data_IF_400331252611
#
_entry.id   IF_400331252611
#
_cell.length_a   1.000
_cell.length_b   1.000
_cell.length_c   1.000
_cell.angle_alpha   90.00
_cell.angle_beta   90.00
_cell.angle_gamma   90.00
#
_symmetry.space_group_name_H-M   'P 1'
#
loop_
_entity.id
_entity.type
_entity.pdbx_description
1 polymer ?
#
# COMPACT_ATOMS: atom_id res chain seq x y z
N UNK A 1 -6.34 -1.79 -27.52
CA UNK A 1 -6.93 -1.08 -26.27
C UNK A 1 -7.55 -0.14 -26.97
N UNK A 2 -9.37 0.04 -26.71
CA UNK A 2 -9.32 1.56 -27.11
C UNK A 2 -8.76 2.82 -26.67
N UNK A 3 -8.43 2.47 -25.16
CA UNK A 3 -7.61 3.47 -24.78
C UNK A 3 -6.52 2.91 -23.92
N UNK A 4 -4.95 3.09 -24.13
CA UNK A 4 -4.22 3.10 -22.99
C UNK A 4 -3.46 4.33 -22.39
N UNK A 5 -3.57 4.07 -21.32
CA UNK A 5 -3.78 5.58 -20.12
C UNK A 5 -2.12 5.15 -19.53
N UNK A 6 -0.96 5.56 -19.90
CA UNK A 6 0.30 5.32 -19.37
C UNK A 6 1.03 5.28 -18.61
N UNK A 7 0.24 6.15 -18.24
CA UNK A 7 1.33 7.24 -16.95
C UNK A 7 2.79 6.91 -16.94
N UNK A 8 3.17 7.19 -17.87
CA UNK A 8 4.92 7.48 -18.65
C UNK A 8 5.19 8.98 -18.06
N UNK A 9 6.36 9.02 -18.57
CA UNK A 9 7.19 10.87 -17.86
C UNK A 9 6.60 11.26 -19.13
N UNK A 10 5.78 10.65 -20.56
CA UNK A 10 5.59 11.75 -21.43
C UNK A 10 3.92 12.12 -20.84
N UNK A 11 3.09 11.15 -20.16
CA UNK A 11 1.24 11.04 -19.37
C UNK A 11 1.29 11.25 -21.06
N UNK A 12 1.21 9.92 -21.62
CA UNK A 12 0.46 9.72 -22.90
C UNK A 12 -1.01 9.21 -22.56
N UNK A 13 -1.39 8.99 -23.69
CA UNK A 13 -2.73 8.44 -23.63
C UNK A 13 -2.71 7.90 -25.25
N UNK A 14 -2.72 6.61 -25.15
CA UNK A 14 -2.69 6.17 -26.95
C UNK A 14 -3.91 5.49 -27.05
N UNK A 15 -4.27 5.21 -28.35
CA UNK A 15 -5.21 4.94 -29.33
C UNK A 15 -5.56 4.00 -29.77
N UNK A 16 -6.13 3.00 -29.86
CA UNK A 16 -6.59 1.87 -30.88
C UNK A 16 -5.53 1.40 -31.00
N UNK A 17 -4.88 0.66 -29.71
CA UNK A 17 -3.02 0.16 -30.30
C UNK A 17 -3.50 -1.11 -29.07
N UNK A 18 -2.24 -2.28 -29.41
CA UNK A 18 -1.91 -2.85 -28.65
C UNK A 18 -0.76 -3.11 -28.20
N UNK A 19 -0.72 -4.33 -26.85
CA UNK A 19 -0.06 -4.33 -25.89
C UNK A 19 0.92 -5.47 -26.11
N UNK A 20 2.10 -5.76 -26.23
CA UNK A 20 2.43 -7.52 -26.40
C UNK A 20 3.24 -7.47 -24.65
N UNK A 21 3.10 -8.38 -24.26
CA UNK A 21 4.25 -9.16 -23.03
C UNK A 21 4.61 -10.05 -23.48
N UNK A 22 5.96 -10.61 -22.95
CA UNK A 22 7.04 -11.38 -23.12
C UNK A 22 7.48 -11.73 -22.01
N UNK A 23 7.53 -12.93 -21.48
CA UNK A 23 8.49 -12.94 -20.21
C UNK A 23 8.35 -11.97 -19.09
N UNK A 24 7.22 -11.81 -18.92
CA UNK A 24 6.44 -10.90 -18.31
C UNK A 24 6.80 -9.33 -17.89
N UNK A 25 6.93 -8.77 -18.89
CA UNK A 25 7.46 -7.62 -19.37
C UNK A 25 6.92 -7.19 -20.52
N UNK A 26 6.85 -5.78 -20.60
CA UNK A 26 5.93 -4.95 -22.07
C UNK A 26 6.79 -5.25 -22.87
N UNK A 27 6.75 -5.88 -24.39
CA UNK A 27 7.88 -5.69 -25.58
C UNK A 27 7.55 -5.23 -26.56
N UNK A 28 6.26 -4.46 -26.80
CA UNK A 28 5.94 -3.58 -27.85
C UNK A 28 4.53 -3.27 -27.10
N UNK A 29 4.65 -1.77 -27.66
CA UNK A 29 3.04 -1.38 -27.58
C UNK A 29 3.07 -0.46 -28.95
N UNK A 30 1.96 -1.04 -30.08
CA UNK A 30 1.86 0.20 -31.07
C UNK A 30 0.23 -0.41 -31.84
N UNK A 31 -0.31 0.53 -32.97
CA UNK A 31 -1.72 -0.01 -33.83
C UNK A 31 -0.59 -1.49 -34.50
N UNK A 32 -1.87 -2.13 -34.23
CA UNK A 32 -1.73 -3.56 -35.23
C UNK A 32 -0.38 -4.43 -35.29
N UNK A 33 -0.05 -4.97 -33.88
CA UNK A 33 0.85 -5.76 -34.01
C UNK A 33 0.80 -6.69 -34.80
N UNK A 34 1.58 -7.52 -35.17
CA UNK A 34 2.08 -8.94 -35.93
C UNK A 34 2.74 -10.01 -35.07
N UNK A 35 2.23 -10.17 -34.08
CA UNK A 35 2.49 -10.94 -33.62
C UNK A 35 1.41 -12.15 -33.00
N UNK A 36 2.29 -13.19 -32.68
CA UNK A 36 1.35 -14.87 -32.15
C UNK A 36 1.68 -14.43 -30.73
N UNK A 37 1.12 -15.12 -29.96
CA UNK A 37 0.68 -14.94 -28.52
C UNK A 37 -0.46 -15.77 -27.62
N UNK A 38 0.61 -16.50 -26.83
CA UNK A 38 -0.34 -18.02 -25.84
C UNK A 38 -1.98 -17.46 -25.87
N UNK A 39 -1.89 -16.30 -25.30
CA UNK A 39 -3.00 -15.66 -24.87
C UNK A 39 -3.54 -14.14 -25.69
N UNK A 40 -4.64 -14.03 -25.89
CA UNK A 40 -5.22 -12.55 -26.22
C UNK A 40 -6.31 -12.33 -25.64
N UNK A 41 -6.05 -10.70 -25.33
CA UNK A 41 -7.45 -10.35 -24.79
C UNK A 41 -8.05 -9.36 -25.57
N UNK A 42 -9.57 -9.55 -26.15
CA UNK A 42 -9.78 -8.62 -26.56
C UNK A 42 -9.82 -6.92 -25.61
N UNK A 43 -9.10 -5.92 -26.02
CA UNK A 43 -9.24 -4.51 -25.66
C UNK A 43 -9.61 -3.93 -26.57
N UNK A 44 -10.63 -4.00 -27.79
CA UNK A 44 -11.27 -3.59 -28.57
C UNK A 44 -12.09 -2.34 -28.01
N UNK A 45 -13.13 -2.65 -26.75
CA UNK A 45 -13.70 -1.66 -25.91
C UNK A 45 -13.52 -1.62 -24.58
N UNK A 46 -11.67 -1.83 -24.12
CA UNK A 46 -11.26 -1.36 -22.58
C UNK A 46 -10.25 -0.28 -22.38
N UNK A 47 -10.25 0.27 -21.53
CA UNK A 47 -9.40 1.40 -20.98
C UNK A 47 -8.50 0.28 -19.92
N UNK A 48 -7.19 0.47 -20.50
CA UNK A 48 -6.00 0.15 -19.93
C UNK A 48 -5.37 0.89 -19.24
N UNK A 49 -4.54 0.77 -17.73
CA UNK A 49 -4.24 1.26 -16.74
C UNK A 49 -3.25 0.40 -16.55
N UNK A 50 -1.95 0.89 -16.02
CA UNK A 50 -0.85 0.45 -15.43
C UNK A 50 -1.78 -0.23 -13.99
N UNK A 51 -1.29 -0.91 -13.44
CA UNK A 51 -1.17 -1.97 -12.41
C UNK A 51 -1.08 -0.86 -10.84
N UNK A 52 -2.10 -0.68 -10.28
CA UNK A 52 -2.45 -0.03 -8.83
C UNK A 52 -1.40 -0.42 -7.84
N UNK A 53 -0.73 0.36 -7.23
CA UNK A 53 0.66 0.01 -6.48
C UNK A 53 0.09 0.73 -5.15
N UNK A 54 -0.23 -0.41 -3.67
CA UNK A 54 -0.74 -0.07 -2.51
C UNK A 54 0.77 0.44 -1.96
N UNK A 55 0.73 1.00 -1.53
CA UNK A 55 2.26 1.36 -0.43
C UNK A 55 2.05 1.16 0.97
N UNK A 56 0.77 0.97 1.63
CA UNK A 56 0.74 0.88 3.08
C UNK A 56 -0.82 0.27 2.85
N UNK A 57 -0.31 -1.11 3.65
CA UNK A 57 -1.70 -2.21 4.58
C UNK A 57 -0.73 -2.63 5.68
N UNK A 58 -2.49 -2.77 6.21
CA UNK A 58 -1.77 -4.23 8.02
C UNK A 58 -3.01 -4.98 7.54
N UNK A 59 -2.68 -5.95 6.53
CA UNK A 59 -3.54 -7.37 5.81
C UNK A 59 -4.02 -8.16 7.21
N UNK A 60 -3.37 -8.19 8.56
CA UNK A 60 -3.92 -8.76 9.15
C UNK A 60 -5.26 -7.97 10.03
N UNK A 61 -5.63 -6.92 9.64
CA UNK A 61 -6.92 -6.45 10.34
C UNK A 61 -8.23 -6.39 9.21
N UNK A 62 -7.96 -7.04 8.22
CA UNK A 62 -8.93 -7.78 7.37
C UNK A 62 -9.75 -8.57 8.67
N UNK A 63 -9.16 -9.27 9.35
CA UNK A 63 -9.97 -9.93 10.31
C UNK A 63 -10.79 -9.24 11.88
N UNK A 64 -10.32 -7.82 11.37
CA UNK A 64 -10.89 -6.82 12.50
C UNK A 64 -11.47 -5.47 12.08
N UNK A 65 -12.20 -5.70 10.44
CA UNK A 65 -12.45 -4.89 9.89
C UNK A 65 -14.33 -4.74 10.81
N UNK A 66 -14.68 -3.58 10.49
CA UNK A 66 -16.39 -2.85 10.90
C UNK A 66 -16.69 -4.06 12.25
N UNK A 67 -15.92 -3.77 13.17
CA UNK A 67 -16.26 -3.93 14.53
C UNK A 67 -17.39 -2.82 15.15
N UNK A 68 -18.22 -3.38 15.90
CA UNK A 68 -18.99 -2.29 16.11
C UNK A 68 -18.41 -1.56 17.23
N UNK A 69 -17.40 -1.91 18.33
CA UNK A 69 -16.98 -1.25 19.22
C UNK A 69 -15.94 -0.24 18.92
N UNK A 70 -15.28 -0.61 17.76
CA UNK A 70 -14.38 0.62 17.32
C UNK A 70 -14.47 1.41 16.59
N UNK A 71 -15.41 1.67 15.77
CA UNK A 71 -16.33 2.52 14.70
C UNK A 71 -15.49 4.36 14.99
N UNK A 72 -16.54 4.80 16.27
CA UNK A 72 -16.16 6.05 16.67
C UNK A 72 -15.25 6.36 17.64
N UNK A 73 -14.03 5.59 17.56
CA UNK A 73 -12.42 5.80 18.68
C UNK A 73 -11.27 6.39 17.43
N UNK A 74 -10.93 7.10 18.34
CA UNK A 74 -9.47 8.01 17.67
C UNK A 74 -8.23 6.94 17.97
N UNK A 75 -7.41 7.49 17.30
CA UNK A 75 -6.80 6.65 16.96
C UNK A 75 -5.84 5.53 18.23
N UNK A 76 -5.67 5.97 19.45
CA UNK A 76 -5.50 6.10 20.38
C UNK A 76 -6.02 4.80 21.26
N UNK A 77 -7.06 4.96 21.44
CA UNK A 77 -8.09 4.47 22.02
C UNK A 77 -8.74 3.32 21.08
N UNK A 78 -8.37 3.27 19.57
CA UNK A 78 -8.24 2.22 18.82
C UNK A 78 -7.30 1.69 18.64
N UNK A 79 -6.35 1.95 19.09
CA UNK A 79 -5.16 1.01 19.05
C UNK A 79 -5.26 0.27 20.15
N UNK A 80 -5.32 0.65 21.65
CA UNK A 80 -5.26 -0.26 22.81
C UNK A 80 -6.60 -1.09 22.78
N UNK A 81 -7.35 -1.21 21.98
CA UNK A 81 -8.85 -2.01 22.14
C UNK A 81 -8.12 -2.74 21.06
N UNK A 82 -7.60 -2.54 19.94
CA UNK A 82 -7.47 -3.49 18.44
C UNK A 82 -6.54 -4.57 18.88
N UNK A 83 -5.31 -4.32 19.99
CA UNK A 83 -4.14 -4.63 20.28
C UNK A 83 -4.71 -6.03 21.29
N UNK A 84 -5.82 -5.96 21.64
CA UNK A 84 -5.99 -7.32 22.65
C UNK A 84 -6.87 -8.49 21.59
N UNK A 85 -7.00 -8.11 20.53
CA UNK A 85 -7.29 -8.65 19.43
C UNK A 85 -6.28 -9.25 18.58
N UNK A 86 -5.51 -8.12 18.19
CA UNK A 86 -4.02 -8.74 17.39
C UNK A 86 -3.27 -9.40 18.32
N UNK A 87 -3.32 -9.22 19.67
CA UNK A 87 -1.81 -10.20 20.31
C UNK A 87 -2.45 -11.79 19.83
N UNK A 88 -3.43 -12.42 19.58
CA UNK A 88 -3.92 -13.25 19.15
C UNK A 88 -3.72 -13.86 18.09
N UNK A 89 -2.56 -13.28 17.00
CA UNK A 89 -2.18 -13.51 15.40
C UNK A 89 -1.51 -14.58 15.72
N UNK A 90 -1.71 -15.52 14.40
CA UNK A 90 -0.93 -16.80 14.36
C UNK A 90 -1.21 -16.86 12.65
N UNK A 91 0.21 -18.22 12.56
CA UNK A 91 0.01 -18.24 10.87
C UNK A 91 -0.90 -18.01 9.79
N UNK A 92 -2.28 -18.94 10.46
CA UNK A 92 -3.18 -19.17 9.56
C UNK A 92 -3.77 -18.12 9.58
N UNK A 93 -3.86 -17.35 10.65
CA UNK A 93 -4.82 -15.77 10.58
C UNK A 93 -3.85 -15.09 9.53
N UNK A 94 -2.71 -14.85 9.52
CA UNK A 94 -2.15 -14.51 8.44
C UNK A 94 -2.39 -14.26 6.86
N UNK A 95 -2.17 -15.88 6.61
CA UNK A 95 -2.60 -16.52 5.52
C UNK A 95 -3.59 -15.93 5.04
N UNK A 96 -4.59 -16.64 5.71
CA UNK A 96 -6.02 -16.13 5.35
C UNK A 96 -6.50 -14.74 4.95
N UNK A 97 -6.11 -13.99 5.80
CA UNK A 97 -6.52 -12.22 6.30
C UNK A 97 -5.49 -11.75 4.72
N UNK A 98 -4.68 -12.02 4.54
CA UNK A 98 -3.46 -11.83 3.49
C UNK A 98 -3.81 -12.48 2.27
N UNK A 99 -4.54 -13.83 2.08
CA UNK A 99 -5.48 -13.78 0.53
C UNK A 99 -6.57 -13.35 0.61
N UNK A 100 -7.14 -12.70 1.52
CA UNK A 100 -8.41 -11.88 1.39
C UNK A 100 -7.99 -10.87 1.35
N UNK A 101 -7.40 -9.56 1.71
CA UNK A 101 -7.12 -8.75 1.48
C UNK A 101 -6.29 -7.92 0.06
N UNK A 102 -5.31 -9.05 0.12
CA UNK A 102 -4.43 -9.09 -1.25
C UNK A 102 -5.87 -9.53 -2.90
N UNK A 103 -6.47 -10.16 -2.63
CA UNK A 103 -7.73 -10.86 -3.33
C UNK A 103 -8.48 -9.58 -3.39
N UNK A 104 -8.91 -9.15 -2.76
CA UNK A 104 -9.52 -7.92 -2.83
C UNK A 104 -8.81 -6.33 -3.73
N UNK A 105 -7.58 -6.33 -3.34
CA UNK A 105 -6.92 -5.27 -4.07
C UNK A 105 -6.58 -5.54 -5.39
N UNK A 106 -6.53 -7.23 -6.04
CA UNK A 106 -6.32 -7.87 -7.27
C UNK A 106 -7.50 -7.56 -8.04
N UNK A 107 -8.63 -7.57 -7.21
CA UNK A 107 -10.10 -7.01 -8.29
C UNK A 107 -10.14 -6.13 -8.50
N UNK A 108 -9.50 -5.39 -7.73
CA UNK A 108 -9.65 -3.86 -7.90
C UNK A 108 -8.56 -3.21 -8.64
N UNK A 109 -7.94 -3.83 -9.30
CA UNK A 109 -6.56 -3.45 -10.06
C UNK A 109 -5.14 -3.81 -9.90
N UNK A 110 -5.53 -3.83 -8.47
CA UNK A 110 -4.05 -3.69 -7.49
C UNK A 110 -2.95 -4.51 -8.22
N UNK A 111 -1.94 -4.51 -8.59
CA UNK A 111 -0.81 -5.30 -8.89
C UNK A 111 0.45 -5.64 -8.19
N UNK A 112 0.59 -4.62 -6.68
CA UNK A 112 1.34 -4.45 -5.60
C UNK A 112 0.89 -4.11 -4.89
N UNK A 113 1.15 -5.11 -3.67
CA UNK A 113 1.24 -4.64 -2.35
C UNK A 113 2.19 -4.44 -1.34
N UNK A 114 2.29 -3.45 -0.76
CA UNK A 114 2.59 -3.00 0.52
C UNK A 114 2.28 -3.23 1.94
N UNK A 115 2.70 -4.25 2.40
CA UNK A 115 2.35 -4.48 3.93
C UNK A 115 3.12 -4.10 5.17
N UNK A 116 2.47 -3.67 5.98
CA UNK A 116 2.74 -2.75 7.35
C UNK A 116 2.75 -3.91 8.65
N UNK A 117 3.31 -4.92 8.06
CA UNK A 117 3.02 -6.02 9.42
C UNK A 117 4.25 -5.40 10.48
N UNK A 118 3.70 -5.35 11.86
CA UNK A 118 4.40 -4.85 13.24
C UNK A 118 4.15 -5.79 14.29
N UNK A 119 2.87 -6.71 14.80
CA UNK A 119 2.87 -7.40 15.36
C UNK A 119 3.28 -9.11 15.31
N UNK A 120 4.01 -9.53 15.94
CA UNK A 120 4.72 -10.47 16.49
C UNK A 120 4.58 -11.01 17.77
N UNK A 121 3.02 -11.66 17.78
CA UNK A 121 2.90 -12.41 19.52
C UNK A 121 4.27 -13.37 19.30
N UNK A 122 4.31 -13.77 20.64
CA UNK A 122 5.07 -15.05 20.98
C UNK A 122 4.80 -15.72 20.36
N UNK A 123 5.69 -17.11 19.76
CA UNK A 123 4.78 -18.33 19.45
C UNK A 123 4.02 -18.15 18.05
N UNK A 124 3.88 -17.42 17.58
CA UNK A 124 2.75 -16.91 16.26
C UNK A 124 3.08 -17.35 15.03
N UNK A 125 4.78 -18.34 15.04
CA UNK A 125 5.34 -18.72 13.88
C UNK A 125 5.76 -17.88 12.88
N UNK A 126 6.36 -17.97 11.70
CA UNK A 126 6.35 -17.63 10.40
C UNK A 126 5.76 -16.73 9.57
N UNK A 127 5.62 -15.34 10.23
CA UNK A 127 4.26 -14.28 9.76
C UNK A 127 4.20 -14.14 9.06
N UNK A 128 5.95 -13.68 8.20
CA UNK A 128 6.10 -13.33 6.71
C UNK A 128 6.47 -14.64 5.88
N UNK A 129 6.49 -15.51 6.23
CA UNK A 129 6.25 -16.40 5.29
C UNK A 129 4.65 -17.17 5.07
N UNK A 130 3.55 -16.75 5.87
CA UNK A 130 2.38 -17.07 5.38
C UNK A 130 1.93 -16.16 4.55
N UNK A 131 2.79 -14.71 4.81
CA UNK A 131 1.94 -13.33 3.50
C UNK A 131 2.62 -13.96 2.57
N UNK A 132 4.29 -14.38 2.34
CA UNK A 132 4.55 -14.25 0.94
C UNK A 132 3.78 -16.10 0.17
N UNK A 133 3.61 -17.08 1.40
CA UNK A 133 2.48 -18.00 0.48
C UNK A 133 1.31 -17.11 -0.04
N UNK A 134 0.78 -16.73 0.66
CA UNK A 134 -0.47 -16.38 0.29
C UNK A 134 -0.71 -15.47 -1.22
N UNK A 135 0.83 -14.40 -1.16
CA UNK A 135 1.08 -13.76 -2.21
C UNK A 135 1.53 -14.51 -4.06
N UNK A 136 1.90 -15.55 -3.29
CA UNK A 136 2.40 -16.48 -4.52
C UNK A 136 1.43 -17.15 -5.09
N UNK A 137 0.43 -18.03 -3.86
CA UNK A 137 -1.19 -18.16 -4.43
C UNK A 137 -1.92 -17.47 -4.75
N UNK A 138 -1.99 -16.04 -4.74
CA UNK A 138 -3.13 -15.43 -5.57
C UNK A 138 -1.71 -14.70 -7.04
N UNK A 139 -0.64 -14.69 -7.11
CA UNK A 139 0.42 -14.05 -8.12
C UNK A 139 0.31 -12.53 -8.09
N UNK A 140 0.15 -11.62 -6.73
CA UNK A 140 0.81 -10.42 -6.48
C UNK A 140 1.62 -10.40 -6.09
N UNK A 141 2.43 -9.01 -6.71
CA UNK A 141 3.64 -8.92 -6.20
C UNK A 141 3.76 -8.50 -4.57
N UNK A 142 4.32 -9.07 -3.79
CA UNK A 142 4.21 -8.48 -2.08
C UNK A 142 5.95 -7.96 -1.64
N UNK A 143 5.09 -6.74 -1.33
CA UNK A 143 6.83 -6.59 -0.80
C UNK A 143 6.10 -5.77 1.05
N UNK A 144 6.58 -7.57 1.91
CA UNK A 144 6.34 -7.15 3.05
C UNK A 144 7.12 -6.79 3.92
N UNK A 145 7.02 -5.46 5.05
CA UNK A 145 7.80 -5.32 5.94
C UNK A 145 7.60 -6.50 7.30
N UNK A 146 9.11 -6.84 7.99
CA UNK A 146 9.68 -6.62 8.86
C UNK A 146 9.24 -5.45 9.51
N UNK A 147 8.17 -5.26 10.36
CA UNK A 147 7.85 -4.20 11.28
C UNK A 147 8.39 -4.44 12.73
N UNK A 148 8.13 -3.96 14.12
CA UNK A 148 8.70 -3.95 14.95
C UNK A 148 8.00 -3.37 15.85
N UNK A 149 7.98 -3.95 17.53
CA UNK A 149 7.92 -2.76 18.53
C UNK A 149 8.33 -3.52 19.90
N UNK A 150 9.25 -2.83 20.30
CA UNK A 150 9.98 -2.35 21.58
C UNK A 150 9.53 -1.79 22.42
N UNK A 151 8.92 -0.94 22.92
CA UNK A 151 8.07 -0.51 23.79
C UNK A 151 6.92 -0.59 23.97
N UNK A 152 6.16 -1.35 25.04
CA UNK A 152 5.35 -1.97 25.81
C UNK A 152 4.98 -0.27 26.80
N UNK A 153 3.19 -1.10 27.10
CA UNK A 153 2.65 0.09 28.11
C UNK A 153 3.98 0.05 29.58
N UNK A 154 4.14 -0.81 29.89
CA UNK A 154 5.71 -0.38 31.34
C UNK A 154 6.48 0.61 30.84
N UNK A 155 6.80 0.55 29.64
CA UNK A 155 7.85 1.49 28.57
C UNK A 155 7.48 2.77 28.20
N UNK A 156 6.17 3.41 28.67
CA UNK A 156 5.42 4.29 28.16
C UNK A 156 5.04 4.19 26.43
N UNK A 157 4.83 3.59 26.19
CA UNK A 157 4.40 2.87 24.84
C UNK A 157 2.54 2.45 24.91
N UNK A 158 1.94 1.77 23.58
CA UNK A 158 0.52 1.65 23.88
C UNK A 158 0.72 0.35 23.99
N UNK A 159 1.37 -0.31 22.92
CA UNK A 159 1.11 -1.99 23.14
C UNK A 159 1.53 -3.28 24.16
N UNK A 160 -0.19 -3.90 24.22
CA UNK A 160 1.06 -4.91 25.74
C UNK A 160 2.14 -5.85 25.17
N UNK A 161 2.69 -6.08 26.83
CA UNK A 161 4.35 -6.93 26.80
C UNK A 161 4.11 -8.24 25.80
N UNK A 162 2.77 -8.51 25.66
CA UNK A 162 2.93 -9.53 24.55
C UNK A 162 3.19 -9.69 22.89
N UNK A 163 3.61 -8.50 22.57
CA UNK A 163 3.87 -8.38 21.34
C UNK A 163 5.00 -7.33 21.26
N UNK A 164 5.78 -7.14 22.10
CA UNK A 164 6.79 -6.51 22.05
C UNK A 164 8.04 -7.29 22.21
N UNK A 165 9.34 -6.91 20.88
CA UNK A 165 10.55 -8.03 21.28
C UNK A 165 11.79 -7.10 21.81
N UNK A 166 12.38 -7.56 21.77
CA UNK A 166 14.15 -7.08 21.50
C UNK A 166 14.45 -6.34 21.02
N UNK A 167 15.16 -5.82 20.68
CA UNK A 167 15.53 -5.30 19.82
C UNK A 167 17.08 -6.01 19.35
N UNK A 168 17.64 -6.60 19.88
CA UNK A 168 18.14 -7.79 19.17
C UNK A 168 17.71 -8.71 18.57
N UNK A 169 16.26 -9.42 19.23
CA UNK A 169 15.72 -9.97 18.44
C UNK A 169 14.93 -10.06 17.27
N UNK A 170 14.43 -8.51 17.17
CA UNK A 170 14.02 -8.06 15.99
C UNK A 170 15.18 -7.51 15.12
N UNK A 171 16.25 -7.31 15.30
CA UNK A 171 17.58 -7.15 14.20
C UNK A 171 18.34 -8.54 13.45
N UNK A 172 17.48 -9.63 14.52
CA UNK A 172 18.21 -10.86 14.28
C UNK A 172 17.29 -11.78 12.77
N UNK A 173 15.68 -11.51 13.10
CA UNK A 173 14.97 -11.76 12.33
C UNK A 173 15.06 -10.80 11.40
N UNK A 174 15.15 -9.51 11.56
CA UNK A 174 15.35 -8.77 10.01
C UNK A 174 16.25 -9.11 9.26
N UNK A 175 17.29 -9.58 9.70
CA UNK A 175 18.63 -9.81 8.85
C UNK A 175 17.95 -11.40 8.22
N UNK A 176 16.83 -12.26 8.57
CA UNK A 176 17.07 -13.26 8.26
C UNK A 176 15.40 -13.23 7.52
N UNK A 177 14.60 -12.44 7.62
CA UNK A 177 13.63 -12.01 6.85
C UNK A 177 14.43 -11.61 5.36
N UNK A 178 15.14 -10.31 5.15
CA UNK A 178 16.02 -9.81 4.27
C UNK A 178 16.65 -11.04 3.29
N UNK A 179 17.35 -11.83 4.24
CA UNK A 179 18.18 -12.38 3.46
C UNK A 179 17.48 -13.99 2.84
N UNK A 180 16.35 -14.59 3.39
CA UNK A 180 15.21 -15.12 2.99
C UNK A 180 14.66 -15.24 1.78
N UNK A 181 13.78 -13.84 1.74
CA UNK A 181 12.97 -13.18 0.83
C UNK A 181 13.09 -12.15 0.00
N UNK A 182 14.25 -11.17 0.37
CA UNK A 182 14.33 -9.87 -0.55
C UNK A 182 14.96 -10.42 -2.06
N UNK A 183 14.26 -9.74 -3.00
CA UNK A 183 14.90 -9.62 -4.19
C UNK A 183 14.93 -8.45 -4.78
N UNK A 184 16.13 -8.06 -5.12
CA UNK A 184 15.76 -6.33 -5.75
C UNK A 184 16.11 -6.65 -7.20
N UNK A 185 16.03 -7.69 -8.10
CA UNK A 185 16.10 -7.60 -9.06
C UNK A 185 14.91 -7.33 -10.16
N UNK A 186 14.86 -6.30 -11.28
CA UNK A 186 14.06 -5.79 -11.90
C UNK A 186 12.81 -7.26 -12.07
N UNK A 187 11.40 -6.76 -11.90
CA UNK A 187 10.62 -8.06 -12.20
C UNK A 187 10.23 -8.66 -10.85
N UNK A 188 10.83 -8.28 -9.62
CA UNK A 188 10.71 -9.17 -8.52
C UNK A 188 9.33 -9.28 -8.22
N UNK A 189 9.15 -10.10 -7.85
CA UNK A 189 7.77 -10.90 -7.01
C UNK A 189 7.77 -10.35 -5.33
N UNK A 190 9.10 -10.40 -4.94
CA UNK A 190 9.50 -10.59 -3.35
C UNK A 190 10.16 -9.54 -3.08
N UNK A 191 9.88 -8.13 -2.25
CA UNK A 191 10.57 -7.39 -1.90
C UNK A 191 10.96 -7.11 -0.25
N UNK A 192 11.20 -7.35 0.69
CA UNK A 192 11.14 -6.86 2.51
C UNK A 192 11.90 -5.36 2.26
N UNK A 193 11.13 -4.98 3.37
CA UNK A 193 11.22 -3.32 4.10
C UNK A 193 11.57 -3.78 5.33
N UNK A 194 12.71 -2.96 6.38
CA UNK A 194 12.04 -2.51 7.64
C UNK A 194 11.28 -1.60 7.92
N UNK A 195 10.06 -1.93 8.81
CA UNK A 195 9.21 -0.74 9.14
C UNK A 195 8.44 -1.46 11.16
N UNK A 196 9.61 -0.68 11.77
CA UNK A 196 9.61 0.09 13.02
C UNK A 196 7.73 0.66 13.32
N UNK A 197 7.27 0.26 13.90
CA UNK A 197 5.72 0.38 14.05
C UNK A 197 5.06 2.44 14.20
N UNK A 198 5.88 3.15 14.83
CA UNK A 198 6.02 4.35 14.86
C UNK A 198 6.44 4.87 15.95
N UNK A 199 6.98 6.05 15.91
CA UNK A 199 7.94 6.86 16.89
C UNK A 199 7.39 6.68 18.56
N UNK A 200 6.16 6.79 18.39
CA UNK A 200 5.52 6.57 19.97
C UNK A 200 5.37 4.70 20.39
N UNK A 201 5.45 4.04 19.47
CA UNK A 201 6.09 2.22 20.11
C UNK A 201 7.10 2.06 20.16
N UNK A 202 8.10 2.79 19.25
CA UNK A 202 9.59 2.11 19.43
C UNK A 202 10.67 3.17 20.25
N UNK A 203 11.76 2.36 20.14
CA UNK A 203 12.89 3.23 21.26
C UNK A 203 13.55 3.79 19.76
N UNK A 204 14.69 4.70 20.47
CA UNK A 204 15.81 5.61 20.13
C UNK A 204 16.45 4.49 18.89
N UNK A 205 16.39 3.73 19.65
CA UNK A 205 18.01 2.50 19.50
C UNK A 205 17.37 1.40 17.90
N UNK A 206 16.06 1.11 18.18
CA UNK A 206 15.23 0.51 17.60
C UNK A 206 15.76 1.18 16.30
N UNK A 207 14.87 2.34 16.26
CA UNK A 207 14.85 3.18 14.69
C UNK A 207 15.80 3.55 14.22
N UNK A 208 16.89 3.91 14.89
CA UNK A 208 18.99 3.94 14.27
C UNK A 208 19.13 2.74 14.16
N UNK A 209 19.36 1.75 14.92
CA UNK A 209 19.54 -0.03 14.39
C UNK A 209 18.73 0.09 12.66
N UNK A 210 17.29 0.30 12.79
CA UNK A 210 16.88 0.09 11.52
C UNK A 210 17.37 0.46 10.14
N UNK A 211 17.64 1.71 10.28
CA UNK A 211 18.26 3.04 9.38
C UNK A 211 19.57 2.24 8.72
N UNK A 212 20.68 1.84 9.95
CA UNK A 212 21.50 1.70 9.71
C UNK A 212 21.24 0.21 9.12
N UNK A 213 20.48 -1.11 9.30
CA UNK A 213 20.70 -1.92 8.86
C UNK A 213 19.56 -2.12 7.34
N UNK A 214 19.18 -1.30 7.42
CA UNK A 214 18.29 -1.10 5.94
C UNK A 214 19.24 -0.83 5.06
N UNK A 215 20.32 0.38 4.94
CA UNK A 215 21.21 0.53 4.39
C UNK A 215 22.13 0.30 3.98
N UNK A 216 22.70 -0.73 4.69
CA UNK A 216 23.68 -2.26 4.90
C UNK A 216 23.04 -3.02 3.73
N UNK A 217 21.94 -3.78 3.67
CA UNK A 217 21.20 -4.29 3.02
C UNK A 217 20.57 -3.82 1.11
N UNK A 218 20.35 -2.50 1.75
CA UNK A 218 19.70 -1.85 0.70
C UNK A 218 18.16 -2.65 0.12
N UNK A 219 17.52 -1.85 1.60
CA UNK A 219 16.04 -2.44 1.60
C UNK A 219 15.65 -0.61 1.98
N UNK A 220 14.36 -1.22 2.05
CA UNK A 220 14.04 0.25 2.46
C UNK A 220 13.12 0.49 3.91
N UNK A 221 13.19 1.74 3.88
CA UNK A 221 12.12 2.03 5.61
C UNK A 221 10.78 2.77 5.93
N UNK A 222 9.75 2.28 6.28
CA UNK A 222 8.36 2.34 6.52
C UNK A 222 7.99 2.58 8.27
N UNK A 223 7.77 3.74 7.96
CA UNK A 223 7.19 3.70 9.49
C UNK A 223 5.59 4.94 9.65
N UNK A 224 4.59 4.81 10.34
CA UNK A 224 3.32 5.78 10.57
C UNK A 224 4.18 6.74 10.92
N UNK A 225 3.86 8.28 10.55
CA UNK A 225 4.67 9.38 10.73
C UNK A 225 3.65 10.70 10.95
N UNK A 226 3.28 11.81 12.03
CA UNK A 226 2.80 12.71 11.98
C UNK A 226 0.59 12.61 11.38
N UNK A 227 0.42 11.31 11.75
CA UNK A 227 -0.90 10.92 11.77
C UNK A 227 -2.11 11.99 12.45
N UNK A 228 -1.60 11.83 13.72
CA UNK A 228 -2.55 12.63 14.49
C UNK A 228 -1.75 14.06 15.47
N UNK A 229 -2.57 14.59 15.94
CA UNK A 229 -2.15 15.89 16.59
C UNK A 229 -1.83 15.09 18.26
N UNK A 230 -2.21 13.73 18.93
CA UNK A 230 -1.83 13.12 20.02
C UNK A 230 -0.84 12.25 19.83
N UNK A 231 -0.12 12.44 18.42
CA UNK A 231 0.79 11.98 18.13
C UNK A 231 2.15 13.07 18.68
N UNK A 232 2.05 14.15 17.63
CA UNK A 232 2.81 15.10 17.76
C UNK A 232 2.89 16.07 19.26
N UNK A 233 1.73 15.69 20.29
CA UNK A 233 2.00 15.88 21.50
C UNK A 233 2.56 15.21 22.28
N UNK A 234 2.36 14.13 22.00
CA UNK A 234 2.81 12.76 22.81
C UNK A 234 4.86 13.05 22.89
N UNK A 235 5.07 13.38 21.66
CA UNK A 235 6.18 13.32 21.07
C UNK A 235 6.91 14.85 21.52
N UNK A 236 6.54 16.24 21.72
CA UNK A 236 6.41 17.26 21.96
C UNK A 236 6.77 16.90 23.57
N UNK A 237 6.19 16.39 24.53
CA UNK A 237 5.83 15.87 25.83
C UNK A 237 7.22 14.90 26.39
N UNK A 238 7.93 13.69 25.27
CA UNK A 238 8.71 12.62 26.16
C UNK A 238 10.13 13.02 25.62
N UNK A 239 10.21 13.92 24.20
CA UNK A 239 11.38 14.15 23.09
C UNK A 239 11.56 15.29 23.25
N UNK A 240 10.85 16.55 23.41
CA UNK A 240 10.86 17.86 23.05
C UNK A 240 10.85 18.63 22.00
N UNK A 241 10.41 17.80 20.61
CA UNK A 241 10.84 18.16 19.23
C UNK A 241 9.58 17.14 18.77
N UNK A 242 9.59 18.17 17.68
CA UNK A 242 8.32 17.48 16.53
C UNK A 242 8.70 16.09 16.03
N UNK A 243 8.12 15.07 15.45
CA UNK A 243 7.92 13.90 15.20
C UNK A 243 9.13 13.84 14.23
N UNK A 244 9.07 14.56 12.85
CA UNK A 244 9.76 14.86 11.75
C UNK A 244 11.18 15.11 12.14
N UNK A 245 11.27 15.66 13.08
CA UNK A 245 12.72 16.27 13.84
C UNK A 245 13.08 15.28 14.70
N UNK A 246 12.68 14.91 15.32
CA UNK A 246 12.72 12.86 15.89
C UNK A 246 13.92 12.29 14.78
N UNK A 247 12.97 11.58 14.03
CA UNK A 247 12.98 10.85 12.87
C UNK A 247 14.21 11.53 12.37
N UNK A 248 14.52 12.95 12.09
CA UNK A 248 15.71 12.73 11.33
C UNK A 248 17.35 13.29 11.80
N UNK A 249 16.76 13.12 13.05
CA UNK A 249 17.91 13.25 14.14
C UNK A 249 18.74 11.07 14.08
N UNK A 250 17.53 10.70 13.74
CA UNK A 250 17.52 9.33 13.97
C UNK A 250 18.20 8.41 12.74
N UNK A 251 18.70 9.50 11.75
CA UNK A 251 18.87 9.03 10.01
C UNK A 251 17.81 8.88 9.01
N UNK A 252 16.07 8.93 9.92
CA UNK A 252 14.75 8.51 8.93
C UNK A 252 14.64 10.00 7.57
N UNK A 253 15.69 10.12 7.09
CA UNK A 253 15.39 10.89 6.04
C UNK A 253 16.40 10.36 4.68
N UNK A 254 15.63 10.06 3.49
CA UNK A 254 16.13 10.19 2.18
C UNK A 254 15.03 9.75 1.15
N UNK A 255 15.76 9.41 0.14
CA UNK A 255 14.84 8.75 -1.07
C UNK A 255 14.45 7.43 -0.75
N UNK A 256 15.32 6.27 0.43
CA UNK A 256 15.10 5.18 0.92
C UNK A 256 13.76 4.83 1.99
N UNK A 257 12.95 6.17 2.31
CA UNK A 257 12.33 6.63 3.37
C UNK A 257 11.38 7.23 2.48
N UNK A 258 9.76 6.76 3.37
CA UNK A 258 8.67 7.17 3.25
C UNK A 258 8.10 6.36 4.43
N UNK A 259 7.18 7.54 4.49
CA UNK A 259 6.08 7.82 5.58
C UNK A 259 4.67 7.63 5.14
N UNK A 260 3.77 6.94 6.38
CA UNK A 260 2.35 6.95 6.21
C UNK A 260 1.53 7.78 6.48
N UNK A 261 0.94 8.60 5.89
CA UNK A 261 -0.33 9.99 6.33
C UNK A 261 0.08 10.91 6.30
N UNK A 262 1.14 11.09 7.03
CA UNK A 262 2.14 12.91 6.92
C UNK A 262 1.00 13.59 6.80
N UNK A 263 -0.09 13.97 8.02
CA UNK A 263 -1.74 14.86 7.95
C UNK A 263 -0.47 16.66 8.30
N UNK A 264 0.33 16.09 9.36
CA UNK A 264 0.49 17.17 10.52
C UNK A 264 2.05 17.74 10.03
N UNK A 265 2.22 17.47 8.96
CA UNK A 265 3.87 18.27 8.58
C UNK A 265 3.74 19.65 8.30
N UNK A 266 4.04 20.90 8.71
CA UNK A 266 4.48 22.32 8.64
C UNK A 266 4.96 22.26 7.59
N UNK A 267 5.03 23.72 6.97
CA UNK A 267 5.96 24.27 5.84
C UNK A 267 7.44 23.88 5.75
N UNK A 268 8.17 24.06 6.47
CA UNK A 268 9.57 23.73 6.94
C UNK A 268 9.86 21.80 6.60
N UNK A 269 8.79 21.43 7.23
CA UNK A 269 8.89 19.95 7.06
C UNK A 269 8.48 19.15 5.76
N UNK A 270 7.65 20.32 5.44
CA UNK A 270 7.01 19.53 3.60
C UNK A 270 8.59 19.79 2.88
N UNK A 271 8.93 21.21 3.08
CA UNK A 271 10.48 21.66 2.32
C UNK A 271 11.72 20.71 2.40
N UNK A 272 11.71 20.02 4.06
CA UNK A 272 12.76 19.25 4.10
C UNK A 272 12.37 17.49 3.57
N UNK A 273 11.33 17.16 3.73
CA UNK A 273 10.34 16.23 2.70
C UNK A 273 11.26 16.10 1.10
N UNK A 274 10.95 17.38 0.72
CA UNK A 274 11.16 17.47 -1.21
C UNK A 274 12.78 17.75 -1.22
N UNK A 275 13.26 18.36 0.00
CA UNK A 275 14.77 18.43 -0.36
C UNK A 275 15.48 17.25 0.24
N UNK A 276 15.19 15.78 0.73
CA UNK A 276 15.65 14.62 1.13
C UNK A 276 15.15 13.56 0.08
N UNK A 277 14.13 13.99 -0.76
CA UNK A 277 13.40 12.65 -1.74
C UNK A 277 12.57 12.19 -0.29
N UNK A 278 12.41 12.36 0.74
CA UNK A 278 11.78 11.18 1.69
C UNK A 278 10.33 11.20 1.25
N UNK A 279 9.42 9.93 0.92
CA UNK A 279 8.15 9.85 0.72
C UNK A 279 6.56 10.00 1.19
N UNK A 280 5.85 10.11 0.61
CA UNK A 280 4.13 10.04 1.48
C UNK A 280 3.41 9.34 1.39
N UNK A 281 2.85 8.52 1.68
CA UNK A 281 1.84 6.98 1.37
C UNK A 281 0.84 7.78 1.91
N UNK A 282 -0.09 8.47 1.33
CA UNK A 282 -1.24 8.76 0.80
C UNK A 282 -2.82 8.21 1.76
N UNK A 283 -3.10 8.01 2.78
CA UNK A 283 -4.31 6.83 2.91
C UNK A 283 -5.73 7.45 3.68
N UNK A 284 -6.46 8.61 2.68
CA UNK A 284 -7.40 9.13 2.39
C UNK A 284 -8.71 8.75 3.92
N UNK A 285 -9.50 7.36 3.31
CA UNK A 285 -10.58 7.03 3.64
C UNK A 285 -9.68 6.52 5.21
N UNK A 286 -8.78 5.93 5.28
CA UNK A 286 -8.72 5.73 6.68
C UNK A 286 -8.63 7.03 7.39
N UNK A 287 -7.58 8.44 7.48
CA UNK A 287 -7.76 9.47 7.72
C UNK A 287 -8.82 10.19 8.09
N UNK A 288 -9.71 10.57 7.20
CA UNK A 288 -11.25 10.62 7.82
C UNK A 288 -12.05 9.89 8.51
N UNK A 289 -11.59 8.34 8.63
CA UNK A 289 -12.59 7.44 9.51
C UNK A 289 -11.91 7.60 10.97
N UNK A 290 -10.71 7.69 11.54
CA UNK A 290 -9.83 8.11 12.56
C UNK A 290 -9.68 9.55 13.06
N UNK A 291 -10.48 10.29 11.95
CA UNK A 291 -10.41 11.62 12.49
C UNK A 291 -8.76 12.48 12.51
N UNK A 292 -8.43 11.81 11.99
CA UNK A 292 -6.68 11.87 12.01
C UNK A 292 -7.08 13.42 11.51
N UNK A 293 -7.17 13.94 10.55
CA UNK A 293 -7.50 15.16 9.31
C UNK A 293 -6.77 15.05 7.95
N UNK A 294 -6.87 15.99 7.20
CA UNK A 294 -6.51 16.38 5.80
C UNK A 294 -5.13 15.97 5.69
N UNK A 295 -4.35 15.45 4.46
CA UNK A 295 -2.86 15.35 4.63
C UNK A 295 -2.48 16.69 3.14
N UNK A 296 -1.93 17.07 3.90
CA UNK A 296 -0.65 18.81 2.60
C UNK A 296 -0.54 17.97 1.43
N UNK A 297 -1.55 17.32 0.46
CA UNK A 297 -1.25 16.54 -0.71
C UNK A 297 -0.74 17.63 -1.83
N UNK A 298 -1.83 19.06 -1.97
CA UNK A 298 -1.67 20.00 -2.79
C UNK A 298 0.00 20.17 -2.67
N UNK A 299 -0.07 20.63 -1.40
CA UNK A 299 1.82 21.35 -1.05
C UNK A 299 2.60 20.36 -1.47
N UNK A 300 2.37 19.08 -0.91
CA UNK A 300 3.66 18.14 -1.20
C UNK A 300 3.91 18.36 -2.58
N UNK A 301 2.97 17.77 -3.33
CA UNK A 301 2.76 17.77 -5.02
C UNK A 301 3.44 18.84 -5.62
N UNK A 302 3.19 20.02 -4.78
CA UNK A 302 3.51 21.40 -5.62
C UNK A 302 5.58 21.53 -5.62
N UNK A 303 5.34 21.24 -4.19
CA UNK A 303 6.92 20.79 -3.90
C UNK A 303 7.87 20.43 -4.15
N UNK A 304 7.54 18.89 -5.00
CA UNK A 304 7.88 17.99 -5.46
C UNK A 304 8.38 16.63 -4.42
N UNK A 305 7.49 16.84 -3.31
CA UNK A 305 7.64 15.62 -2.42
C UNK A 305 7.15 14.51 -3.56
N UNK A 306 7.67 13.46 -3.02
CA UNK A 306 7.17 12.16 -3.57
C UNK A 306 5.96 11.53 -2.75
N UNK A 307 5.05 11.10 -3.61
CA UNK A 307 3.79 11.05 -2.97
C UNK A 307 3.15 9.61 -3.33
N UNK A 308 2.58 8.65 -2.76
CA UNK A 308 1.88 7.42 -3.19
C UNK A 308 0.24 7.31 -2.77
N UNK A 309 -0.17 6.19 -2.89
CA UNK A 309 -1.50 6.16 -2.50
C UNK A 309 -1.67 5.25 -1.75
N UNK A 310 -2.52 4.55 -0.28
CA UNK A 310 -2.97 3.75 0.28
C UNK A 310 -4.18 3.64 0.89
N UNK A 311 -4.51 2.46 1.05
CA UNK A 311 -5.83 1.66 1.92
C UNK A 311 -5.70 1.86 3.19
N UNK A 312 -4.53 0.94 3.61
CA UNK A 312 -4.24 1.50 5.30
C UNK A 312 -4.95 0.10 5.27
N UNK A 313 -5.07 -0.40 7.18
CA UNK A 313 -5.41 -1.42 7.18
C UNK A 313 -6.73 -1.34 7.79
N UNK A 314 -7.75 -2.75 7.18
CA UNK A 314 -9.16 -2.92 6.63
C UNK A 314 -9.70 -2.31 8.15
N UNK A 315 -9.16 -2.61 9.62
CA UNK A 315 -9.92 -1.99 10.53
C UNK A 315 -9.60 -0.13 10.95
N UNK A 316 -9.39 0.33 10.08
CA UNK A 316 -9.27 1.76 9.81
C UNK A 316 -9.61 2.19 8.25
N UNK A 317 -9.76 1.55 7.09
CA UNK A 317 -10.65 1.75 5.87
C UNK A 317 -12.03 0.57 5.61
N UNK A 318 -12.03 -0.28 6.63
CA UNK A 318 -13.05 -1.44 6.12
C UNK A 318 -12.83 -1.82 4.72
N UNK A 319 -12.37 -1.60 3.96
CA UNK A 319 -12.29 -2.45 2.77
C UNK A 319 -10.53 -1.98 2.63
N UNK A 320 -10.54 -3.20 1.17
CA UNK A 320 -9.13 -3.24 0.35
C UNK A 320 -9.45 -2.81 -0.59
N UNK A 321 -10.04 -1.62 -1.12
CA UNK A 321 -9.94 -1.13 -2.68
C UNK A 321 -9.26 0.10 -2.47
N UNK A 322 -7.94 0.03 -3.59
CA UNK A 322 -7.50 1.60 -4.05
C UNK A 322 -8.17 2.22 -5.08
N UNK A 323 -9.29 1.66 -5.86
CA UNK A 323 -9.80 2.51 -6.63
C UNK A 323 -10.97 3.20 -5.65
N UNK A 324 -11.27 2.67 -4.85
CA UNK A 324 -12.28 3.80 -3.86
C UNK A 324 -11.34 4.68 -3.15
N UNK A 325 -10.00 4.68 -2.75
CA UNK A 325 -9.10 5.81 -2.42
C UNK A 325 -8.65 6.96 -3.48
N UNK A 326 -8.67 6.51 -4.86
CA UNK A 326 -8.73 7.64 -6.38
C UNK A 326 -9.69 8.45 -5.70
N UNK A 327 -10.64 8.30 -5.82
CA UNK A 327 -11.93 8.73 -5.65
C UNK A 327 -12.40 9.41 -4.77
N UNK A 328 -11.88 9.23 -3.72
CA UNK A 328 -11.86 9.76 -2.10
C UNK A 328 -10.78 11.11 -1.91
N UNK A 329 -9.28 10.31 -2.31
CA UNK A 329 -8.24 11.13 -2.55
C UNK A 329 -9.17 12.28 -3.61
N UNK A 330 -9.56 12.65 -4.44
CA UNK A 330 -10.06 13.55 -5.84
C UNK A 330 -10.83 14.30 -5.12
N UNK A 331 -12.38 13.52 -4.46
CA UNK A 331 -13.16 14.17 -3.69
C UNK A 331 -12.60 15.42 -2.44
N UNK A 332 -12.26 14.59 -1.68
CA UNK A 332 -11.36 15.40 -0.29
C UNK A 332 -10.81 16.66 -0.71
N UNK A 333 -9.53 16.08 -1.90
CA UNK A 333 -8.82 17.40 -1.99
C UNK A 333 -9.70 18.62 -3.03
N UNK A 334 -10.44 18.19 -3.96
CA UNK A 334 -11.15 19.17 -4.24
C UNK A 334 -12.29 19.58 -3.23
N UNK A 335 -12.60 19.39 -2.17
CA UNK A 335 -13.11 20.04 -1.33
C UNK A 335 -12.09 20.97 -0.27
N UNK A 336 -11.31 20.47 0.12
CA UNK A 336 -10.37 21.35 1.00
C UNK A 336 -9.41 22.34 0.28
N UNK A 337 -8.81 22.11 -1.02
CA UNK A 337 -7.91 23.28 -1.90
C UNK A 337 -8.13 23.27 -2.93
N UNK A 338 -9.84 23.57 -3.16
CA UNK A 338 -10.60 23.95 -4.49
C UNK A 338 -9.64 23.73 -5.90
N UNK A 339 -9.67 24.71 -6.38
CA UNK A 339 -8.25 24.89 -7.61
C UNK A 339 -6.78 24.42 -8.06
N UNK A 340 -6.41 24.40 -6.63
CA UNK A 340 -4.92 23.45 -6.31
C UNK A 340 -4.93 22.00 -5.93
N UNK A 341 -6.20 21.61 -5.92
CA UNK A 341 -6.00 20.32 -6.21
C UNK A 341 -6.10 19.20 -6.56
N UNK A 342 -5.39 18.11 -7.03
CA UNK A 342 -5.00 17.61 -7.92
C UNK A 342 -5.86 17.16 -8.77
N UNK A 343 -5.60 16.29 -9.94
CA UNK A 343 -6.87 16.23 -11.29
C UNK A 343 -7.27 14.87 -10.82
N UNK A 344 -8.04 14.01 -11.38
CA UNK A 344 -8.61 12.55 -11.20
C UNK A 344 -7.05 12.02 -11.92
N UNK A 345 -6.27 12.50 -12.81
CA UNK A 345 -4.82 11.85 -13.47
C UNK A 345 -4.07 11.98 -12.53
N UNK A 346 -3.83 12.93 -11.62
CA UNK A 346 -2.63 13.15 -10.54
C UNK A 346 -3.11 12.21 -9.51
N UNK A 347 -3.98 11.89 -9.64
CA UNK A 347 -4.34 10.90 -7.83
C UNK A 347 -4.22 9.47 -8.89
N UNK A 348 -4.53 9.32 -10.23
CA UNK A 348 -3.68 8.00 -10.72
C UNK A 348 -2.64 8.08 -10.87
N UNK A 349 -2.02 8.95 -11.00
CA UNK A 349 -0.43 8.83 -11.04
C UNK A 349 0.06 8.66 -9.34
N UNK A 350 -0.14 9.21 -8.55
CA UNK A 350 0.27 8.95 -7.40
C UNK A 350 -0.35 7.39 -6.85
N UNK A 351 -1.32 6.86 -7.34
CA UNK A 351 -1.50 5.47 -7.27
C UNK A 351 -0.56 4.06 -8.00
N UNK A 352 -0.09 4.63 -9.04
CA UNK A 352 0.65 4.24 -10.27
C UNK A 352 2.31 4.77 -9.96
N UNK A 353 3.21 5.24 -10.85
CA UNK A 353 4.09 5.56 -10.26
C UNK A 353 4.89 6.51 -9.11
N UNK A 354 3.63 7.22 -9.06
CA UNK A 354 4.08 7.64 -7.68
C UNK A 354 4.54 6.80 -6.16
N UNK A 355 3.15 6.01 -6.39
CA UNK A 355 3.70 4.39 -5.47
C UNK A 355 4.56 3.79 -5.51
N UNK A 356 4.71 3.31 -7.32
CA UNK A 356 6.29 2.86 -7.24
C UNK A 356 7.50 3.59 -6.89
N UNK A 357 7.61 4.53 -7.07
CA UNK A 357 9.06 5.41 -6.88
C UNK A 357 8.48 5.25 -4.93
N UNK A 358 7.99 5.69 -4.43
CA UNK A 358 7.81 5.19 -3.00
C UNK A 358 8.64 3.46 -2.31
N UNK A 359 8.43 2.60 -3.21
CA UNK A 359 8.75 1.03 -3.34
C UNK A 359 10.11 1.41 -3.39
N UNK A 360 10.65 2.53 -4.29
CA UNK A 360 12.20 2.16 -5.15
C UNK A 360 11.89 1.31 -5.97
N UNK A 361 10.75 1.03 -7.16
CA UNK A 361 10.53 0.72 -8.16
C UNK A 361 10.86 1.37 -9.50
N UNK A 362 11.13 1.28 -10.16
CA UNK A 362 11.22 2.09 -11.86
C UNK A 362 10.87 0.95 -12.86
N UNK A 363 10.72 -0.52 -12.36
CA UNK A 363 10.05 -1.27 -13.19
C UNK A 363 8.48 -1.55 -13.51
N UNK A 364 8.05 -0.88 -12.76
CA UNK A 364 6.27 -0.88 -12.52
C UNK A 364 5.90 0.73 -12.56
N UNK A 365 4.55 0.36 -12.41
CA UNK A 365 3.90 1.59 -12.33
C UNK A 365 3.31 2.80 -13.18
N UNK A 366 4.43 2.09 -14.79
CA UNK A 366 3.70 2.62 -16.05
C UNK A 366 3.72 1.53 -17.01
N UNK A 367 3.33 1.68 -18.35
CA UNK A 367 2.60 1.06 -19.00
C UNK A 367 4.25 1.82 -20.60
N UNK A 368 4.87 0.78 -20.33
CA UNK A 368 6.15 1.59 -21.69
C UNK A 368 6.72 -0.23 -21.80
N UNK A 369 7.05 -0.08 -23.08
CA UNK A 369 8.28 -1.22 -23.61
C UNK A 369 9.63 -1.13 -22.13
N UNK A 370 9.82 -2.37 -21.86
CA UNK A 370 10.88 -2.90 -20.84
C UNK A 370 10.32 -2.80 -19.33
N UNK A 371 9.13 -2.11 -19.61
CA UNK A 371 8.56 -2.42 -17.90
C UNK A 371 7.77 -3.23 -17.82
N UNK A 372 7.26 -3.96 -16.33
CA UNK A 372 6.91 -5.15 -16.06
C UNK A 372 5.43 -5.02 -16.86
N UNK A 373 4.45 -5.82 -17.28
CA UNK A 373 3.38 -6.30 -17.64
C UNK A 373 2.50 -6.14 -16.47
N UNK A 374 2.43 -5.42 -15.62
CA UNK A 374 1.61 -5.06 -14.57
C UNK A 374 0.42 -4.48 -14.85
N UNK A 375 -0.96 -4.62 -15.27
CA UNK A 375 -1.84 -3.67 -15.75
C UNK A 375 -3.28 -4.27 -15.35
N UNK A 376 -4.37 -3.37 -15.40
CA UNK A 376 -5.30 -3.55 -15.53
C UNK A 376 -6.40 -3.12 -16.68
N UNK A 377 -7.43 -3.33 -16.73
CA UNK A 377 -8.68 -3.56 -18.08
C UNK A 377 -10.01 -3.02 -17.62
N UNK A 378 -10.74 -2.04 -17.74
CA UNK A 378 -12.22 -1.88 -17.60
C UNK A 378 -12.57 -2.05 -18.44
N UNK A 379 -13.59 -2.44 -19.31
CA UNK A 379 -14.81 -2.06 -20.13
C UNK A 379 -15.66 -0.94 -20.16
N UNK A 380 -15.45 -0.04 -21.18
CA UNK A 380 -15.74 1.06 -21.43
C UNK A 380 -17.46 1.56 -21.59
N UNK A 381 -18.05 0.14 -22.46
CA UNK A 381 -19.73 -0.26 -21.82
C UNK A 381 -19.86 0.20 -21.26
N UNK A 382 -19.55 0.02 -19.50
CA UNK A 382 -20.25 0.05 -18.70
C UNK A 382 -21.21 1.17 -18.60
N UNK A 383 -22.13 1.12 -17.49
CA UNK A 383 -23.24 2.36 -17.70
C UNK A 383 -22.78 3.60 -17.11
N UNK A 384 -21.71 3.35 -16.07
CA UNK A 384 -21.34 3.98 -15.36
C UNK A 384 -19.71 5.30 -16.39
N UNK A 385 -19.33 4.82 -17.14
CA UNK A 385 -18.20 5.01 -18.01
C UNK A 385 -18.89 5.79 -19.06
N UNK A 386 -20.66 5.61 -19.57
CA UNK A 386 -20.84 6.53 -20.57
C UNK A 386 -20.57 7.66 -20.55
N UNK A 387 -19.74 8.60 -21.69
CA UNK A 387 -19.54 9.77 -22.12
C UNK A 387 -18.39 10.07 -21.70
N UNK A 388 -17.38 8.85 -20.55
CA UNK A 388 -15.93 9.15 -20.14
C UNK A 388 -15.19 9.07 -21.23
N UNK A 389 -15.19 9.00 -22.94
CA UNK A 389 -14.11 8.57 -23.46
C UNK A 389 -12.81 9.65 -23.32
N UNK A 390 -13.43 10.99 -23.51
CA UNK A 390 -12.57 12.55 -23.63
C UNK A 390 -11.36 12.33 -22.61
N UNK A 391 -11.87 11.86 -21.98
CA UNK A 391 -10.60 12.22 -20.44
C UNK A 391 -10.37 10.78 -20.00
N UNK A 392 -10.08 9.64 -20.63
CA UNK A 392 -9.33 8.47 -19.90
C UNK A 392 -8.71 8.20 -18.64
N UNK A 393 -7.64 9.37 -18.55
CA UNK A 393 -7.11 9.53 -17.57
C UNK A 393 -7.34 9.88 -16.11
N UNK A 394 -8.40 10.56 -16.10
CA UNK A 394 -8.79 10.69 -15.14
C UNK A 394 -10.34 10.07 -14.27
N UNK A 395 -10.77 9.24 -15.32
CA UNK A 395 -11.81 8.50 -15.32
C UNK A 395 -12.23 8.33 -13.27
N UNK A 396 -10.57 7.26 -13.47
CA UNK A 396 -10.76 6.84 -11.74
C UNK A 396 -11.09 7.71 -10.54
N UNK A 397 -10.47 8.75 -10.55
CA UNK A 397 -10.34 9.83 -9.79
C UNK A 397 -11.81 10.49 -9.87
N UNK A 398 -12.15 10.60 -11.03
CA UNK A 398 -13.52 11.85 -11.00
C UNK A 398 -14.56 10.84 -11.43
N UNK A 399 -14.96 9.72 -11.75
CA UNK A 399 -16.11 8.85 -12.21
C UNK A 399 -16.21 8.26 -11.09
N UNK A 400 -14.89 7.28 -10.97
CA UNK A 400 -14.47 5.71 -9.99
C UNK A 400 -15.12 4.81 -10.93
N UNK A 401 -14.99 3.79 -10.41
CA UNK A 401 -15.66 2.63 -10.82
C UNK A 401 -15.52 1.75 -9.44
N UNK A 402 -17.12 1.21 -9.81
CA UNK A 402 -17.80 0.71 -8.75
C UNK A 402 -17.74 -1.12 -9.07
N UNK A 403 -17.40 -1.82 -7.91
CA UNK A 403 -16.78 -3.39 -7.94
C UNK A 403 -15.82 -3.68 -8.85
N UNK A 404 -15.24 -4.99 -9.45
CA UNK A 404 -14.39 -5.43 -9.81
C UNK A 404 -13.61 -4.78 -11.27
N UNK A 405 -12.49 -4.89 -11.08
CA UNK A 405 -11.77 -4.36 -13.04
C UNK A 405 -12.33 -6.05 -14.13
N UNK A 406 -12.07 -5.61 -14.86
CA UNK A 406 -12.58 -6.60 -16.06
C UNK A 406 -10.76 -7.96 -15.91
N UNK A 407 -9.85 -7.42 -16.16
CA UNK A 407 -9.05 -8.02 -16.05
C UNK A 407 -7.49 -7.13 -15.06
N UNK A 408 -7.23 -8.03 -14.42
CA UNK A 408 -6.01 -7.94 -13.85
C UNK A 408 -4.54 -8.47 -14.34
N UNK A 409 -3.48 -8.15 -14.80
CA UNK A 409 -2.44 -8.78 -14.81
C UNK A 409 -1.27 -8.84 -14.43
N UNK A 410 -0.68 -9.33 -13.62
CA UNK A 410 0.50 -9.23 -12.80
C UNK A 410 2.37 -9.55 -13.34
N UNK A 411 2.49 -9.34 -13.79
CA UNK A 411 3.93 -9.79 -14.29
C UNK A 411 3.77 -10.71 -15.75
N UNK A 412 2.66 -10.06 -16.41
CA UNK A 412 2.03 -10.59 -17.94
C UNK A 412 1.33 -12.23 -17.96
N UNK A 413 1.43 -12.67 -16.17
CA UNK A 413 0.05 -13.36 -15.96
C UNK A 413 -1.32 -12.79 -15.43
N UNK A 414 -2.49 -13.34 -16.40
CA UNK A 414 -3.73 -12.99 -15.88
C UNK A 414 -4.10 -13.50 -14.26
N UNK A 415 -4.77 -12.82 -13.69
CA UNK A 415 -4.63 -13.00 -12.37
C UNK A 415 -6.38 -13.00 -11.77
N UNK A 416 -6.75 -11.50 -12.60
CA UNK A 416 -8.49 -11.69 -12.34
C UNK A 416 -9.17 -11.46 -13.96
N UNK A 417 -9.41 -12.00 -14.11
CA UNK A 417 -10.57 -12.60 -15.56
C UNK A 417 -12.33 -12.45 -15.25
N UNK A 418 -13.32 -11.24 -15.40
CA UNK A 418 -14.24 -10.88 -15.34
C UNK A 418 -14.59 -10.95 -13.82
N UNK A 419 -14.02 -9.51 -13.36
CA UNK A 419 -13.95 -9.87 -12.15
C UNK A 419 -13.90 -10.55 -11.29
N UNK A 420 -13.61 -11.81 -11.40
CA UNK A 420 -13.59 -13.13 -10.66
C UNK A 420 -11.46 -13.47 -9.92
N UNK A 421 -10.80 -13.54 -9.54
CA UNK A 421 -9.79 -14.37 -9.10
C UNK A 421 -9.54 -15.59 -10.28
N UNK A 422 -8.84 -15.90 -10.76
CA UNK A 422 -8.20 -16.91 -11.41
C UNK A 422 -7.36 -18.11 -11.20
N UNK A 423 -6.76 -17.34 -10.03
CA UNK A 423 -5.34 -17.98 -9.38
C UNK A 423 -5.83 -19.14 -8.06
N UNK A 424 -7.14 -18.44 -7.16
CA UNK A 424 -7.32 -18.95 -5.96
C UNK A 424 -9.15 -19.55 -6.36
N UNK A 425 -10.08 -20.44 -5.51
CA UNK A 425 -11.05 -20.48 -5.22
C UNK A 425 -11.45 -19.23 -4.14
N UNK A 426 -12.13 -18.24 -4.67
CA UNK A 426 -12.83 -17.33 -3.99
C UNK A 426 -13.42 -17.74 -2.97
N UNK A 427 -14.22 -18.70 -3.47
CA UNK A 427 -15.82 -19.72 -2.54
C UNK A 427 -15.35 -20.17 -1.19
N UNK A 428 -13.99 -21.21 -1.34
CA UNK A 428 -13.45 -21.77 -0.40
C UNK A 428 -12.26 -20.80 0.11
N UNK A 429 -11.80 -19.49 -0.40
CA UNK A 429 -10.76 -18.84 0.52
C UNK A 429 -11.92 -17.71 1.64
N UNK A 430 -13.10 -17.08 1.14
CA UNK A 430 -13.93 -16.85 1.60
C UNK A 430 -14.48 -17.46 3.04
N UNK A 431 -14.64 -18.88 2.38
CA UNK A 431 -15.50 -19.66 3.61
C UNK A 431 -14.29 -19.89 5.11
N UNK A 432 -13.23 -20.25 4.41
CA UNK A 432 -12.26 -20.72 5.23
C UNK A 432 -11.78 -19.33 5.95
N UNK A 433 -11.78 -18.28 5.29
CA UNK A 433 -11.29 -17.43 6.37
C UNK A 433 -12.34 -16.53 7.42
N UNK A 434 -13.74 -16.65 6.80
CA UNK A 434 -14.66 -16.64 7.59
C UNK A 434 -14.59 -17.45 8.70
N UNK A 435 -14.77 -18.97 8.57
CA UNK A 435 -14.24 -19.40 9.68
C UNK A 435 -13.32 -19.14 10.71
N UNK A 436 -12.01 -19.03 10.07
CA UNK A 436 -10.70 -18.69 10.75
C UNK A 436 -11.28 -17.68 11.87
N UNK A 437 -11.58 -16.29 11.37
CA UNK A 437 -12.01 -14.99 11.72
C UNK A 437 -13.20 -15.46 12.64
N UNK A 438 -13.85 -16.03 12.95
CA UNK A 438 -14.65 -16.36 14.37
C UNK A 438 -14.27 -16.77 15.08
N UNK A 439 -13.25 -18.09 15.05
CA UNK A 439 -12.57 -18.48 16.01
C UNK A 439 -11.48 -17.27 16.65
N UNK A 440 -10.90 -16.62 15.86
CA UNK A 440 -10.04 -15.60 15.85
C UNK A 440 -10.06 -14.65 17.08
N UNK A 441 -11.76 -14.10 16.62
CA UNK A 441 -12.27 -13.09 17.17
C UNK A 441 -12.99 -13.70 18.97
N UNK A 442 -12.71 -14.67 18.94
CA UNK A 442 -13.82 -15.50 19.92
C UNK A 442 -12.32 -15.26 21.08
N UNK A 443 -11.24 -15.30 20.83
CA UNK A 443 -9.66 -15.30 21.89
C UNK A 443 -9.74 -14.37 22.65
N UNK A 444 -10.41 -13.42 21.96
CA UNK A 444 -10.35 -11.41 22.58
C UNK A 444 -11.43 -10.89 23.57
#
# INVERSE_FOLDING_TARGET
MARLVTCDDADRILRDVDVYCENGFITSIGPQLNVTADETIDGSHMFCYPGLVNTHHHLYQVFSRNLPQVQNMELFDWLRTLYEIWKNLDADVIRLSSLTGMGELMKHGCTTCFDHHYVFPAHSGDLLEAQFAAADALGIRMYASRGSMDLSVKDGGLPPDSVVQTVDEIMADSIRCIEKYHDDRCGAMHRVALAPCSPFSVSAELLRQSAILARQYHVRLHTHLCETKDEENFMLAREGVRPLEYMARLGWLGDDVWFAHGIHFNDEELRLLAQTGTGVAHCPISNMKLSSGIARIPEMLALGVPVGLAVDGSASNDGSSLLEELRVAFLLHRLNASRQAPTGYDVLKMATRGSARLLGRDDIGQLSEGKCADLFLIDSRRLELVGCDADAGSVLGTVGVRGPVDYTVVHGRVTVRQGRLVTVDEERVAAEANAKCRDYLAKA
#
